data_IF_679351011746
#
_entry.id   IF_679351011746
#
_cell.length_a   1.000
_cell.length_b   1.000
_cell.length_c   1.000
_cell.angle_alpha   90.00
_cell.angle_beta   90.00
_cell.angle_gamma   90.00
#
_symmetry.space_group_name_H-M   'P 1'
#
loop_
_entity.id
_entity.type
_entity.pdbx_description
1 polymer ?
#
# COMPACT_ATOMS: atom_id res chain seq x y z
N UNK A 1 -2.42 -30.21 -20.82
CA UNK A 1 -1.66 -29.54 -21.49
C UNK A 1 -1.65 -27.75 -20.01
N UNK A 2 -1.22 -27.43 -19.26
CA UNK A 2 -1.55 -25.93 -18.78
C UNK A 2 -0.90 -25.16 -19.74
N UNK A 3 -1.92 -24.34 -20.39
CA UNK A 3 -1.18 -23.34 -21.27
C UNK A 3 -1.09 -22.00 -19.99
N UNK A 4 0.38 -22.03 -19.88
CA UNK A 4 0.69 -20.84 -19.03
C UNK A 4 0.67 -19.76 -19.77
N UNK A 5 -0.33 -18.75 -19.76
CA UNK A 5 -0.46 -17.65 -20.57
C UNK A 5 0.65 -17.07 -19.54
N UNK A 6 1.61 -16.51 -20.57
CA UNK A 6 2.75 -15.43 -20.06
C UNK A 6 1.58 -13.87 -19.75
N UNK A 7 1.37 -13.79 -18.76
CA UNK A 7 0.68 -12.30 -18.47
C UNK A 7 1.83 -11.30 -18.64
N UNK A 8 1.69 -10.46 -19.79
CA UNK A 8 2.09 -8.93 -19.38
C UNK A 8 2.73 -8.89 -17.85
N UNK A 9 3.57 -8.99 -17.65
CA UNK A 9 4.62 -9.09 -16.51
C UNK A 9 4.18 -7.56 -16.21
N UNK A 10 3.03 -7.43 -14.90
CA UNK A 10 2.93 -5.78 -14.54
C UNK A 10 3.92 -5.95 -13.45
N UNK A 11 4.51 -4.81 -12.89
CA UNK A 11 5.60 -4.72 -11.92
C UNK A 11 5.08 -4.75 -10.26
N UNK A 12 5.58 -5.40 -9.41
CA UNK A 12 5.21 -5.69 -7.99
C UNK A 12 6.23 -4.73 -7.35
N UNK A 13 5.23 -3.95 -6.91
CA UNK A 13 5.98 -3.31 -5.80
C UNK A 13 5.44 -3.30 -4.26
N UNK A 14 6.59 -3.56 -3.35
CA UNK A 14 6.04 -3.91 -1.86
C UNK A 14 6.30 -2.39 -1.55
N UNK A 15 5.21 -1.93 -0.76
CA UNK A 15 5.55 -0.91 -0.32
C UNK A 15 6.11 -0.33 1.47
N UNK A 16 6.64 -0.07 1.89
CA UNK A 16 7.23 0.49 3.45
C UNK A 16 6.04 1.06 3.94
N UNK A 17 6.39 0.71 5.16
CA UNK A 17 5.73 1.27 6.25
C UNK A 17 5.42 2.64 6.36
N UNK A 18 6.76 3.30 5.79
CA UNK A 18 6.53 4.99 5.71
C UNK A 18 5.60 5.49 4.78
N UNK A 19 5.20 5.12 3.85
CA UNK A 19 4.46 5.55 2.49
C UNK A 19 3.32 5.32 3.28
N UNK A 20 2.50 4.52 3.68
CA UNK A 20 1.11 4.06 4.09
C UNK A 20 0.90 5.16 5.43
N UNK A 21 1.55 5.40 6.46
CA UNK A 21 1.96 6.05 7.61
C UNK A 21 1.92 7.75 6.83
N UNK A 22 2.81 8.42 5.74
CA UNK A 22 2.53 9.70 5.40
C UNK A 22 1.17 9.46 4.55
N UNK A 23 0.42 8.44 3.63
CA UNK A 23 -0.34 8.62 2.92
C UNK A 23 -1.97 8.75 4.27
N UNK A 24 -1.77 7.91 5.67
CA UNK A 24 -2.60 7.71 6.39
C UNK A 24 -2.81 9.33 6.96
N UNK A 25 -1.74 10.33 7.44
CA UNK A 25 -1.36 11.61 7.96
C UNK A 25 -1.39 12.63 6.50
N UNK A 26 -2.23 12.51 5.28
CA UNK A 26 -2.57 13.21 4.32
C UNK A 26 -1.17 14.07 3.93
N UNK A 27 -0.19 13.29 3.89
CA UNK A 27 0.97 14.25 3.37
C UNK A 27 0.97 15.00 1.98
N UNK A 28 1.29 15.92 1.47
CA UNK A 28 0.36 16.44 -0.04
C UNK A 28 1.88 15.32 -0.58
N UNK A 29 1.23 14.83 -1.89
CA UNK A 29 2.19 14.48 -3.10
C UNK A 29 1.69 12.86 -3.18
N UNK A 30 1.08 12.14 -1.75
CA UNK A 30 1.27 10.62 -1.39
C UNK A 30 0.60 9.92 -2.37
N UNK A 31 -0.85 10.64 -2.28
CA UNK A 31 -2.05 9.86 -2.28
C UNK A 31 -2.00 9.74 -4.27
N UNK A 32 -1.08 11.25 -4.66
CA UNK A 32 -1.19 11.06 -6.55
C UNK A 32 -0.03 10.09 -6.63
N UNK A 33 1.05 9.90 -6.07
CA UNK A 33 2.07 8.64 -6.48
C UNK A 33 1.67 7.01 -6.63
N UNK A 34 0.97 6.80 -4.67
CA UNK A 34 0.20 5.76 -4.79
C UNK A 34 -1.08 5.28 -6.01
N UNK A 35 -1.92 6.39 -6.39
CA UNK A 35 -2.58 6.29 -7.22
C UNK A 35 -1.36 5.67 -8.71
N UNK A 36 -0.61 6.70 -9.28
CA UNK A 36 -0.16 6.42 -10.13
C UNK A 36 0.77 5.34 -10.04
N UNK A 37 1.19 4.91 -9.38
CA UNK A 37 2.05 3.53 -8.66
C UNK A 37 1.07 2.18 -8.94
N UNK A 38 -0.20 2.42 -8.50
CA UNK A 38 -1.23 1.43 -8.31
C UNK A 38 -1.77 1.03 -10.32
N UNK A 39 -1.58 2.62 -11.23
CA UNK A 39 -2.30 2.17 -12.61
C UNK A 39 -0.80 1.38 -13.18
N UNK A 40 0.39 1.71 -12.98
CA UNK A 40 1.44 0.96 -13.39
C UNK A 40 1.88 -0.73 -12.82
N UNK A 41 1.60 -0.74 -11.75
CA UNK A 41 2.03 -2.19 -10.65
C UNK A 41 1.03 -2.68 -9.72
N UNK A 42 1.04 -4.26 -9.19
CA UNK A 42 0.58 -4.53 -8.12
C UNK A 42 1.37 -3.82 -7.22
N UNK A 43 0.71 -3.25 -6.02
CA UNK A 43 0.87 -2.94 -4.94
C UNK A 43 0.45 -3.66 -3.77
N UNK A 44 2.03 -3.98 -3.28
CA UNK A 44 1.80 -5.58 -1.83
C UNK A 44 1.89 -4.46 -0.76
N UNK A 45 1.76 -5.44 0.66
CA UNK A 45 2.60 -4.98 2.16
C UNK A 45 2.91 -6.16 2.46
N UNK A 46 3.78 -5.99 3.06
CA UNK A 46 4.05 -7.09 4.22
C UNK A 46 3.17 -7.22 5.67
N UNK A 47 2.85 -8.35 5.79
CA UNK A 47 2.18 -8.70 7.14
C UNK A 47 2.72 -7.81 8.23
N UNK A 48 4.31 -7.23 8.05
CA UNK A 48 4.96 -7.17 9.19
C UNK A 48 4.43 -5.39 9.37
N UNK A 49 4.26 -4.70 7.98
CA UNK A 49 4.00 -3.45 7.56
C UNK A 49 2.34 -3.04 8.05
N UNK A 50 1.50 -4.26 8.30
CA UNK A 50 0.06 -4.33 8.80
C UNK A 50 0.18 -4.29 10.40
N UNK A 51 1.35 -4.56 10.63
CA UNK A 51 1.55 -4.61 12.30
C UNK A 51 2.04 -3.10 12.96
N UNK A 52 3.03 -3.04 12.26
CA UNK A 52 3.58 -1.58 12.55
C UNK A 52 3.17 -0.56 12.28
N UNK A 53 1.63 -0.42 11.52
CA UNK A 53 0.84 0.69 11.20
C UNK A 53 0.00 0.20 12.32
N UNK A 54 -0.39 -0.44 12.76
CA UNK A 54 -1.15 -0.88 13.65
C UNK A 54 -1.02 -0.53 15.00
N UNK A 55 0.71 -0.77 15.62
CA UNK A 55 1.03 -0.37 16.66
C UNK A 55 1.34 1.06 16.62
N UNK A 56 1.85 1.96 15.72
CA UNK A 56 1.82 3.05 15.54
C UNK A 56 0.79 4.03 15.56
N UNK A 57 -0.67 3.36 15.36
CA UNK A 57 -1.99 4.15 15.48
C UNK A 57 -1.60 5.38 16.31
N UNK A 58 -2.31 6.32 15.69
CA UNK A 58 -2.48 7.24 17.04
C UNK A 58 -4.18 7.34 16.97
N UNK A 59 -5.53 7.24 18.03
CA UNK A 59 -7.08 7.10 18.60
C UNK A 59 -7.42 7.67 16.82
N UNK A 60 -7.19 8.80 16.21
CA UNK A 60 -8.11 9.74 15.98
C UNK A 60 -7.43 8.66 14.58
N UNK A 61 -6.63 8.46 14.22
CA UNK A 61 -6.16 7.66 12.94
C UNK A 61 -7.03 6.45 12.40
N UNK A 62 -7.44 5.71 13.80
CA UNK A 62 -8.24 4.45 14.13
C UNK A 62 -9.14 4.16 12.80
N UNK A 63 -10.34 5.09 12.73
CA UNK A 63 -10.94 4.78 11.18
C UNK A 63 -10.54 4.79 9.91
N UNK A 64 -9.63 5.57 9.43
CA UNK A 64 -8.87 5.92 8.27
C UNK A 64 -8.11 4.83 7.87
N UNK A 65 -7.12 4.06 9.19
CA UNK A 65 -6.49 3.17 9.53
C UNK A 65 -7.00 1.77 8.92
N UNK A 66 -7.95 1.68 9.62
CA UNK A 66 -9.01 0.49 9.14
C UNK A 66 -9.64 -0.09 8.16
N UNK A 67 -10.41 1.38 7.45
CA UNK A 67 -10.17 1.44 6.11
C UNK A 67 -9.40 1.21 5.24
N UNK A 68 -8.33 1.14 5.06
CA UNK A 68 -7.17 0.92 4.69
C UNK A 68 -6.21 -0.77 4.21
N UNK A 69 -6.13 -1.12 5.56
CA UNK A 69 -6.15 -2.07 5.62
C UNK A 69 -7.24 -3.32 5.82
#
# INVERSE_FOLDING_TARGET
>A
MKSLRRRKRMSERLLDTNVLILHLREKPGIAEILTRWGEESDLYISVVTRTEILAGMRPREEERTLALL
#
